data_IF_227079207761
#
_entry.id   IF_227079207761
#
_cell.length_a   1.000
_cell.length_b   1.000
_cell.length_c   1.000
_cell.angle_alpha   90.00
_cell.angle_beta   90.00
_cell.angle_gamma   90.00
#
_symmetry.space_group_name_H-M   'P 1'
#
loop_
_entity.id
_entity.type
_entity.pdbx_description
1 polymer ?
#
# COMPACT_ATOMS: atom_id res chain seq x y z
N UNK A 1 3.39 18.62 -22.89
CA UNK A 1 4.08 19.24 -21.42
C UNK A 1 4.21 18.59 -20.46
N UNK A 2 5.37 18.69 -19.80
CA UNK A 2 5.88 17.60 -19.12
C UNK A 2 5.45 18.16 -17.33
N UNK A 3 4.11 17.67 -16.53
CA UNK A 3 3.75 17.98 -15.31
C UNK A 3 5.27 17.59 -14.38
N UNK A 4 6.12 18.17 -14.45
CA UNK A 4 7.24 17.54 -13.52
C UNK A 4 6.57 17.72 -12.38
N UNK A 5 6.64 16.71 -10.94
CA UNK A 5 5.92 16.53 -10.03
C UNK A 5 6.66 17.83 -9.40
N UNK A 6 6.40 18.65 -8.55
CA UNK A 6 6.99 19.75 -7.86
C UNK A 6 8.49 18.83 -7.31
N UNK A 7 9.62 18.92 -7.31
CA UNK A 7 10.74 18.88 -6.83
C UNK A 7 10.89 20.16 -5.38
N UNK A 8 9.97 19.45 -4.61
CA UNK A 8 9.94 20.56 -3.30
C UNK A 8 11.22 20.33 -2.79
N UNK A 9 12.64 21.00 -2.76
CA UNK A 9 13.59 21.27 -2.16
C UNK A 9 13.71 22.57 -1.04
N UNK A 10 13.16 21.89 -0.46
CA UNK A 10 12.82 22.37 0.73
C UNK A 10 13.10 21.95 2.20
N UNK A 11 13.97 22.09 3.05
CA UNK A 11 13.88 21.54 4.41
C UNK A 11 12.72 21.80 4.85
N UNK A 12 11.41 20.96 5.08
CA UNK A 12 10.38 21.01 5.69
C UNK A 12 10.60 21.46 7.14
N UNK A 13 10.54 22.76 7.39
CA UNK A 13 10.25 23.11 8.63
C UNK A 13 9.86 22.36 9.46
N UNK A 14 9.75 22.04 10.20
CA UNK A 14 8.64 21.35 11.41
C UNK A 14 7.29 21.83 11.21
N UNK A 15 6.85 21.26 11.04
CA UNK A 15 5.28 21.20 11.68
C UNK A 15 4.06 22.19 10.63
N UNK A 16 4.10 22.50 9.60
CA UNK A 16 3.03 23.17 8.50
C UNK A 16 2.14 22.18 7.94
N UNK A 17 1.38 22.17 8.57
CA UNK A 17 -0.08 21.74 7.60
C UNK A 17 -0.57 20.74 6.66
N UNK A 18 0.90 19.66 6.86
CA UNK A 18 0.42 18.77 5.54
C UNK A 18 -0.54 17.96 5.78
N UNK A 19 -1.79 17.70 4.88
CA UNK A 19 -2.64 17.05 5.04
C UNK A 19 -2.67 15.97 3.90
N UNK A 20 -1.60 14.88 3.69
CA UNK A 20 -1.42 13.93 2.83
C UNK A 20 -2.49 12.86 2.57
N UNK A 21 -2.25 12.81 1.09
CA UNK A 21 -3.32 12.21 0.43
C UNK A 21 -3.21 10.41 0.29
N UNK A 22 -3.72 9.60 1.15
CA UNK A 22 -2.87 8.05 0.82
C UNK A 22 -4.09 7.55 0.05
N UNK A 23 -3.87 6.72 -1.29
CA UNK A 23 -4.51 6.00 -1.97
C UNK A 23 -4.49 4.43 -1.18
N UNK A 24 -5.77 4.35 -1.39
CA UNK A 24 -6.27 2.27 -0.87
C UNK A 24 -6.47 2.05 -2.14
N UNK A 25 -5.67 0.87 -2.63
CA UNK A 25 -6.36 0.25 -3.65
C UNK A 25 -7.58 -0.50 -3.50
N UNK A 26 -8.80 -0.26 -4.22
CA UNK A 26 -9.78 -1.28 -4.53
C UNK A 26 -10.13 -2.27 -4.85
N UNK A 27 -10.88 -3.49 -4.67
CA UNK A 27 -10.65 -4.47 -4.93
C UNK A 27 -11.98 -4.90 -5.81
N UNK A 28 -12.35 -6.06 -6.49
CA UNK A 28 -13.69 -6.30 -6.46
C UNK A 28 -14.28 -6.95 -6.06
N UNK A 29 -16.06 -6.45 -5.78
CA UNK A 29 -16.75 -7.01 -4.96
C UNK A 29 -16.69 -8.57 -4.76
N UNK A 30 -16.85 -8.95 -5.87
CA UNK A 30 -16.36 -10.59 -6.06
C UNK A 30 -15.76 -11.04 -7.21
N UNK A 31 -15.93 -12.32 -7.62
CA UNK A 31 -15.38 -12.86 -9.05
C UNK A 31 -16.26 -12.09 -10.09
N UNK A 32 -17.66 -12.97 -9.94
CA UNK A 32 -18.53 -12.34 -11.00
C UNK A 32 -19.11 -11.04 -10.92
N UNK A 33 -18.61 -9.53 -9.88
CA UNK A 33 -18.78 -8.29 -9.43
C UNK A 33 -17.43 -7.51 -9.74
N UNK A 34 -17.00 -6.88 -10.77
CA UNK A 34 -16.15 -5.76 -10.81
C UNK A 34 -16.29 -4.67 -10.32
N UNK A 35 -17.33 -4.55 -9.72
CA UNK A 35 -17.79 -3.37 -8.79
C UNK A 35 -16.51 -2.90 -7.82
N UNK A 36 -16.19 -1.37 -7.98
CA UNK A 36 -14.72 -1.77 -6.83
C UNK A 36 -15.35 -1.22 -5.69
N UNK A 37 -14.71 -1.69 -4.30
CA UNK A 37 -15.14 -2.11 -3.26
C UNK A 37 -13.51 -2.31 -2.02
N UNK A 38 -13.95 -0.81 -1.26
CA UNK A 38 -12.83 -0.60 -0.20
C UNK A 38 -13.81 -0.92 0.90
N UNK A 39 -13.08 -2.01 2.26
CA UNK A 39 -13.65 -1.79 3.33
C UNK A 39 -13.77 -0.47 4.22
N UNK A 40 -14.78 -0.28 4.85
CA UNK A 40 -14.35 1.27 5.71
C UNK A 40 -13.57 1.36 6.33
N UNK A 41 -13.06 0.45 6.99
CA UNK A 41 -11.89 -0.14 8.07
C UNK A 41 -10.81 0.90 7.57
N UNK A 42 -10.26 0.78 6.67
CA UNK A 42 -9.15 0.92 6.18
C UNK A 42 -8.97 2.42 5.89
N UNK A 43 -10.21 3.20 5.67
CA UNK A 43 -10.67 4.82 5.19
C UNK A 43 -10.47 5.54 6.66
N UNK A 44 -10.69 4.68 7.58
CA UNK A 44 -10.98 5.48 9.10
C UNK A 44 -9.40 5.38 9.60
N UNK A 45 -8.38 3.80 8.99
CA UNK A 45 -7.66 4.13 9.56
C UNK A 45 -6.40 4.91 9.11
N UNK A 46 -6.39 5.67 7.78
CA UNK A 46 -6.00 6.31 7.49
C UNK A 46 -6.07 7.84 8.08
N UNK A 47 -7.40 8.48 8.10
CA UNK A 47 -7.90 9.07 8.71
C UNK A 47 -7.07 9.51 10.41
N UNK A 48 -7.28 7.94 10.84
CA UNK A 48 -6.70 8.63 12.18
C UNK A 48 -4.98 8.48 12.05
N UNK A 49 -4.72 8.68 11.00
CA UNK A 49 -3.25 8.87 11.04
C UNK A 49 -3.24 10.38 10.60
N UNK A 50 -4.36 10.83 10.21
CA UNK A 50 -4.27 12.45 10.15
C UNK A 50 -3.77 12.51 8.71
N UNK A 51 -4.29 11.68 7.85
CA UNK A 51 -4.22 11.78 6.43
C UNK A 51 -5.65 11.59 5.67
N UNK A 52 -5.98 12.14 4.47
CA UNK A 52 -7.20 11.75 3.50
C UNK A 52 -7.16 10.65 2.92
N UNK A 53 -8.23 9.80 2.90
CA UNK A 53 -8.39 8.39 2.11
C UNK A 53 -8.40 9.04 0.61
N UNK A 54 -7.89 8.22 -0.32
CA UNK A 54 -8.78 8.45 -1.91
C UNK A 54 -8.33 7.11 -2.44
N UNK A 55 -9.38 6.72 -2.98
CA UNK A 55 -9.16 5.36 -3.77
C UNK A 55 -8.82 4.99 -5.17
N UNK A 56 -8.21 4.13 -5.31
CA UNK A 56 -7.17 3.49 -6.56
C UNK A 56 -8.31 2.41 -6.89
N UNK A 57 -8.23 2.96 -8.09
CA UNK A 57 -8.76 1.83 -8.83
C UNK A 57 -8.49 0.81 -9.53
N UNK A 58 -8.71 -0.58 -8.69
CA UNK A 58 -8.29 -1.38 -9.35
C UNK A 58 -8.33 -2.06 -11.14
N UNK A 59 -9.15 -1.18 -11.49
CA UNK A 59 -9.52 -1.86 -13.12
C UNK A 59 -9.19 -0.53 -13.75
N UNK A 60 -8.62 0.46 -13.20
CA UNK A 60 -7.83 1.56 -13.73
C UNK A 60 -7.40 0.84 -14.93
N UNK A 61 -6.66 2.28 -16.04
CA UNK A 61 -5.86 1.57 -16.98
C UNK A 61 -4.52 2.19 -16.33
N UNK A 62 -2.82 1.50 -16.80
CA UNK A 62 -1.65 2.19 -16.58
C UNK A 62 -1.88 3.60 -16.94
N UNK A 63 -2.43 4.32 -17.52
CA UNK A 63 -2.21 5.63 -17.54
C UNK A 63 -3.03 6.38 -16.34
N UNK A 64 -4.21 5.82 -16.15
CA UNK A 64 -5.31 6.15 -14.86
C UNK A 64 -4.39 6.17 -13.61
N UNK A 65 -3.66 4.73 -13.53
CA UNK A 65 -3.08 4.46 -12.02
C UNK A 65 -1.48 5.16 -12.08
N UNK A 66 -1.14 6.03 -13.39
CA UNK A 66 -0.37 6.72 -13.09
C UNK A 66 -0.65 8.00 -12.96
N UNK A 67 -1.37 8.33 -12.81
CA UNK A 67 -2.17 9.78 -13.09
C UNK A 67 -2.54 9.76 -11.30
N UNK A 68 -3.31 8.55 -10.94
CA UNK A 68 -3.62 8.63 -9.44
C UNK A 68 -2.72 8.53 -8.72
N UNK A 69 -1.14 7.76 -9.17
CA UNK A 69 -0.38 7.37 -8.12
C UNK A 69 1.07 9.24 -8.46
N UNK A 70 0.52 9.77 -9.27
CA UNK A 70 0.98 10.75 -9.13
C UNK A 70 0.37 11.73 -8.38
N UNK A 71 -0.81 11.63 -7.70
CA UNK A 71 -1.59 12.34 -7.34
C UNK A 71 -1.78 12.50 -5.85
N UNK A 72 -0.84 11.28 -5.31
CA UNK A 72 -1.20 10.67 -3.71
C UNK A 72 0.47 10.85 -3.34
N UNK A 73 0.25 10.71 -2.06
CA UNK A 73 1.39 10.66 -1.24
C UNK A 73 2.24 9.63 -0.25
N UNK A 74 1.06 8.47 -0.89
CA UNK A 74 1.67 6.74 0.02
C UNK A 74 0.13 6.21 -0.69
N UNK A 75 0.57 4.97 -0.71
CA UNK A 75 -0.56 3.85 -0.94
C UNK A 75 -0.67 2.37 0.06
N UNK A 76 -1.72 2.26 0.55
CA UNK A 76 -2.24 1.22 1.17
C UNK A 76 -2.74 0.21 0.10
N UNK A 77 -2.36 -1.16 0.10
CA UNK A 77 -2.64 -2.48 -0.82
C UNK A 77 -3.42 -3.02 1.06
N UNK A 78 -4.97 -3.16 0.71
CA UNK A 78 -5.82 -3.73 1.60
C UNK A 78 -5.70 -5.15 1.62
N UNK A 79 -6.49 -5.62 2.83
CA UNK A 79 -6.70 -7.49 2.99
C UNK A 79 -7.92 -7.26 2.15
N UNK A 80 -8.17 -8.46 2.23
CA UNK A 80 -9.47 -9.19 1.45
C UNK A 80 -9.34 -10.79 0.80
N UNK A 81 -10.19 -11.33 0.25
CA UNK A 81 -10.05 -12.43 -0.13
C UNK A 81 -10.51 -12.24 -1.78
N UNK A 82 -10.00 -11.37 -2.52
CA UNK A 82 -9.78 -11.11 -3.86
C UNK A 82 -8.64 -12.07 -4.93
N UNK A 83 -8.79 -12.53 -6.28
CA UNK A 83 -8.04 -13.30 -6.79
C UNK A 83 -6.91 -12.58 -6.96
N UNK A 84 -5.80 -13.25 -6.90
CA UNK A 84 -3.97 -12.69 -6.76
C UNK A 84 -3.61 -12.99 -8.08
N UNK A 85 -4.26 -14.12 -8.54
CA UNK A 85 -3.48 -14.63 -9.94
C UNK A 85 -2.82 -13.53 -10.71
N UNK A 86 -1.34 -13.77 -11.14
CA UNK A 86 -1.16 -13.04 -12.51
C UNK A 86 -2.32 -12.39 -13.62
N UNK A 87 -2.42 -11.44 -13.92
CA UNK A 87 -2.90 -10.79 -15.23
C UNK A 87 -4.69 -10.53 -14.18
N UNK A 88 -4.79 -11.00 -12.94
CA UNK A 88 -6.16 -10.68 -12.70
C UNK A 88 -5.84 -8.68 -12.52
N UNK A 89 -6.99 -7.87 -12.66
CA UNK A 89 -7.18 -6.81 -12.45
C UNK A 89 -6.59 -6.18 -11.58
N UNK A 90 -6.60 -6.76 -10.07
CA UNK A 90 -6.14 -6.33 -8.57
C UNK A 90 -4.75 -6.75 -8.95
N UNK A 91 -3.96 -7.89 -9.24
CA UNK A 91 -2.79 -8.04 -9.51
C UNK A 91 -2.08 -7.28 -10.03
N UNK A 92 -2.53 -6.87 -11.23
CA UNK A 92 -2.19 -5.40 -12.28
C UNK A 92 -2.17 -4.38 -12.08
N UNK A 93 -2.74 -3.79 -11.32
CA UNK A 93 -2.45 -2.46 -11.08
C UNK A 93 -2.02 -2.51 -9.12
N UNK A 94 -1.68 -3.56 -8.76
CA UNK A 94 -0.59 -3.75 -7.39
C UNK A 94 0.99 -3.64 -8.43
N UNK A 95 0.54 -4.18 -9.23
CA UNK A 95 2.69 -4.10 -9.91
C UNK A 95 2.75 -2.57 -10.50
N UNK A 96 1.50 -2.57 -11.27
CA UNK A 96 1.95 -0.63 -11.97
C UNK A 96 2.90 -0.09 -10.72
N UNK A 97 1.41 0.13 -9.82
CA UNK A 97 1.97 1.12 -8.39
C UNK A 97 2.43 0.63 -7.70
N UNK A 98 3.00 -0.67 -7.21
CA UNK A 98 4.77 -0.79 -6.81
C UNK A 98 5.65 -0.42 -7.79
N UNK A 99 5.92 -1.07 -8.99
CA UNK A 99 6.56 -0.36 -9.81
C UNK A 99 6.96 0.83 -9.80
N UNK A 100 5.99 2.06 -10.00
CA UNK A 100 5.99 3.45 -9.82
C UNK A 100 6.98 3.67 -8.15
N UNK A 101 5.91 3.09 -7.06
CA UNK A 101 6.78 3.67 -5.56
C UNK A 101 8.39 3.08 -6.06
N UNK A 102 8.91 1.96 -6.36
CA UNK A 102 10.17 1.90 -6.49
C UNK A 102 10.31 2.51 -7.43
N UNK A 103 10.20 3.26 -8.55
CA UNK A 103 10.89 4.04 -9.34
C UNK A 103 10.85 5.35 -8.65
N UNK A 104 9.99 5.61 -8.08
CA UNK A 104 10.14 7.03 -7.42
C UNK A 104 11.02 7.24 -6.22
N UNK A 105 11.20 5.91 -5.38
CA UNK A 105 11.48 5.80 -3.85
C UNK A 105 13.49 5.86 -4.65
N UNK A 106 13.81 5.23 -6.05
CA UNK A 106 14.62 5.39 -6.13
C UNK A 106 15.44 6.31 -6.84
N UNK A 107 14.65 7.33 -7.51
CA UNK A 107 14.95 8.92 -7.65
C UNK A 107 14.72 9.19 -6.55
N UNK A 108 14.80 8.85 -5.55
CA UNK A 108 14.76 9.87 -4.01
C UNK A 108 13.68 10.76 -3.96
N UNK A 109 12.50 10.39 -4.18
CA UNK A 109 10.49 10.95 -3.99
C UNK A 109 10.44 9.49 -3.24
N UNK A 110 10.26 10.26 -1.85
CA UNK A 110 10.41 8.96 -1.42
C UNK A 110 8.50 8.85 -0.56
N UNK A 111 7.85 7.50 -1.52
CA UNK A 111 6.55 7.16 -1.63
C UNK A 111 6.04 5.45 -0.78
N UNK A 112 5.54 5.71 0.32
CA UNK A 112 5.44 4.58 1.33
C UNK A 112 4.88 3.82 0.79
N UNK A 113 4.77 2.75 0.56
CA UNK A 113 4.03 1.25 0.41
C UNK A 113 3.61 0.64 1.98
N UNK A 114 2.17 0.19 2.05
CA UNK A 114 2.01 -0.46 3.36
C UNK A 114 1.08 -1.68 2.78
N UNK A 115 1.50 -3.03 3.65
CA UNK A 115 0.33 -4.32 2.77
C UNK A 115 -0.18 -4.70 3.92
N UNK A 116 -1.69 -4.64 3.57
CA UNK A 116 -2.02 -5.45 5.06
C UNK A 116 -3.13 -6.90 4.98
N UNK A 117 -2.63 -8.19 5.34
CA UNK A 117 -3.11 -9.45 4.69
C UNK A 117 -3.20 -9.51 3.22
N UNK A 118 -3.92 -9.80 2.51
CA UNK A 118 -3.75 -9.86 0.86
C UNK A 118 -2.74 -8.29 0.39
N UNK A 119 -3.05 -7.99 0.88
CA UNK A 119 -1.96 -6.80 0.38
C UNK A 119 -0.41 -6.83 0.78
N UNK A 120 -0.20 -7.71 1.84
CA UNK A 120 1.52 -8.15 1.91
C UNK A 120 1.59 -9.25 1.34
N UNK A 121 0.35 -10.32 1.43
CA UNK A 121 0.77 -11.39 0.20
C UNK A 121 1.29 -10.73 -1.36
N UNK A 122 0.60 -9.69 -1.65
CA UNK A 122 0.67 -9.47 -3.13
C UNK A 122 1.95 -8.39 -2.99
N UNK A 123 2.88 -8.12 -2.02
CA UNK A 123 4.18 -7.26 -1.55
C UNK A 123 4.98 -8.80 -2.07
N UNK A 124 4.84 -9.57 -1.13
CA UNK A 124 5.40 -11.28 -1.32
C UNK A 124 5.92 -11.50 -2.68
N UNK A 125 4.57 -11.54 -3.44
CA UNK A 125 4.44 -12.35 -4.73
C UNK A 125 5.40 -11.34 -5.76
N UNK A 126 4.82 -9.78 -6.17
CA UNK A 126 5.59 -9.01 -6.24
C UNK A 126 7.09 -9.05 -6.09
N UNK A 127 7.71 -9.36 -5.32
CA UNK A 127 8.93 -9.08 -4.75
C UNK A 127 9.74 -10.00 -5.31
N UNK A 128 9.18 -11.12 -5.18
CA UNK A 128 9.73 -12.61 -4.89
C UNK A 128 9.65 -13.32 -6.84
N UNK A 129 8.50 -12.77 -7.08
CA UNK A 129 8.57 -12.84 -8.62
C UNK A 129 7.92 -14.46 -8.23
N UNK A 130 7.57 -15.11 -7.49
CA UNK A 130 6.89 -16.42 -7.12
C UNK A 130 5.81 -16.65 -7.01
N UNK A 131 4.73 -17.57 -7.56
CA UNK A 131 3.91 -17.85 -7.18
C UNK A 131 3.46 -18.69 -6.04
N UNK A 132 4.67 -19.65 -5.87
CA UNK A 132 4.62 -20.15 -4.47
C UNK A 132 4.89 -20.29 -3.52
N UNK A 133 5.45 -19.06 -3.33
CA UNK A 133 5.74 -18.07 -1.96
C UNK A 133 4.77 -18.90 -0.93
N UNK A 134 3.75 -18.16 -1.04
CA UNK A 134 3.10 -18.40 -0.12
C UNK A 134 2.30 -19.79 -0.03
N UNK A 135 2.37 -20.20 1.62
CA UNK A 135 1.63 -21.55 2.23
C UNK A 135 0.35 -21.40 2.99
N UNK A 136 -0.24 -22.30 2.98
CA UNK A 136 -1.58 -22.22 3.95
C UNK A 136 -0.96 -22.43 5.46
N UNK A 137 -1.69 -21.56 6.12
CA UNK A 137 -1.63 -21.80 7.05
C UNK A 137 -2.62 -21.47 8.17
N UNK A 138 -2.95 -22.11 8.84
CA UNK A 138 -4.35 -21.94 10.01
C UNK A 138 -4.48 -20.73 10.76
N UNK A 139 -4.93 -19.39 10.23
CA UNK A 139 -5.19 -18.39 11.03
C UNK A 139 -5.91 -17.51 11.03
N UNK A 140 -7.25 -18.28 10.57
CA UNK A 140 -8.27 -17.59 10.39
C UNK A 140 -9.15 -17.24 11.61
N UNK A 141 -9.85 -15.86 11.99
CA UNK A 141 -10.42 -16.08 13.19
C UNK A 141 -9.27 -16.16 14.35
N UNK A 142 -7.73 -15.55 13.97
CA UNK A 142 -7.14 -16.15 15.25
C UNK A 142 -6.20 -14.96 15.97
N UNK A 143 -6.54 -14.71 16.88
CA UNK A 143 -5.67 -13.60 17.70
C UNK A 143 -4.66 -14.11 18.35
N UNK A 144 -3.65 -13.35 17.99
CA UNK A 144 -2.28 -14.05 18.38
C UNK A 144 -1.51 -12.56 18.56
N UNK A 145 -0.15 -13.04 19.55
CA UNK A 145 0.99 -11.99 20.04
C UNK A 145 1.83 -12.06 18.49
N UNK A 146 2.21 -10.96 18.32
CA UNK A 146 3.49 -10.48 17.87
C UNK A 146 4.60 -10.76 18.59
N UNK A 147 5.54 -11.56 17.89
CA UNK A 147 7.13 -12.21 18.56
C UNK A 147 8.36 -11.19 18.05
N UNK A 148 9.40 -10.82 18.72
CA UNK A 148 9.90 -9.65 17.51
C UNK A 148 10.87 -10.94 17.22
N UNK A 149 11.58 -10.52 16.16
CA UNK A 149 12.78 -11.81 15.54
C UNK A 149 14.10 -10.71 16.40
N UNK A 150 14.73 -11.70 17.22
CA UNK A 150 15.95 -11.23 17.80
C UNK A 150 15.65 -10.60 19.47
N UNK A 151 14.27 -10.76 19.92
CA UNK A 151 13.79 -10.49 21.08
C UNK A 151 13.30 -9.08 21.49
N UNK A 152 13.68 -8.14 20.29
CA UNK A 152 13.34 -6.57 20.51
C UNK A 152 12.68 -6.00 19.36
N UNK A 153 11.61 -5.22 19.73
CA UNK A 153 11.03 -4.61 18.27
C UNK A 153 11.70 -3.01 17.90
N UNK A 154 12.28 -2.36 18.34
CA UNK A 154 12.96 -1.35 18.29
C UNK A 154 14.56 -0.83 17.57
N UNK A 155 15.56 -2.47 18.03
CA UNK A 155 16.56 -2.17 17.56
C UNK A 155 16.29 -2.12 15.99
N UNK A 156 16.74 -1.34 15.32
CA UNK A 156 16.96 -0.78 14.41
C UNK A 156 15.14 -0.64 13.38
N UNK A 157 14.24 -0.91 14.16
CA UNK A 157 12.80 -1.10 13.12
C UNK A 157 12.79 0.62 12.89
N UNK A 158 12.44 0.75 11.59
CA UNK A 158 11.60 2.16 11.32
C UNK A 158 10.02 2.27 11.79
N UNK A 159 9.55 1.39 11.79
CA UNK A 159 7.98 0.46 12.03
C UNK A 159 8.14 0.96 13.58
N UNK A 160 8.66 0.55 14.35
CA UNK A 160 8.44 0.63 15.97
C UNK A 160 9.24 1.73 16.33
N UNK A 161 10.00 2.14 15.62
CA UNK A 161 11.39 3.34 16.00
C UNK A 161 10.75 4.45 17.57
N UNK A 162 8.92 4.25 17.39
CA UNK A 162 8.57 4.67 18.54
C UNK A 162 7.41 4.44 19.34
N UNK A 163 7.52 2.67 19.04
CA UNK A 163 7.06 2.19 20.00
C UNK A 163 7.29 2.32 21.87
N UNK A 164 6.47 2.74 22.42
CA UNK A 164 6.93 2.95 23.82
C UNK A 164 7.73 1.38 24.63
N UNK A 165 8.97 1.41 25.07
CA UNK A 165 9.72 0.63 25.42
C UNK A 165 8.72 -0.49 26.43
#
# INVERSE_FOLDING_TARGET
>A
GRITKAVVSAPASSGEGLRPLVGILTQPTSSDDPTPYIAASYVKFVEMGGARAVPVFHNGSSGDLAAQFSSINGLILPGGGSDVAKGSSLRVAAETLLALAVEANVAGDVFPVHGTCLGFELLALMITQDDGVLSKFDAEDFASELTPSGGQWAAGSRLFSRAAA
#
